data_IF_580974411639
#
_entry.id   IF_580974411639
#
_cell.length_a   1.000
_cell.length_b   1.000
_cell.length_c   1.000
_cell.angle_alpha   90.00
_cell.angle_beta   90.00
_cell.angle_gamma   90.00
#
_symmetry.space_group_name_H-M   'P 1'
#
loop_
_entity.id
_entity.type
_entity.pdbx_description
1 polymer ?
#
# COMPACT_ATOMS: atom_id res chain seq x y z
N UNK A 1 -52.72 11.21 10.91
CA UNK A 1 -51.57 10.51 11.07
C UNK A 1 -51.66 9.11 11.10
N UNK A 2 -51.49 8.19 10.15
CA UNK A 2 -52.02 6.57 11.03
C UNK A 2 -50.86 5.76 11.36
N UNK A 3 -50.70 6.10 12.14
CA UNK A 3 -49.22 5.24 13.45
C UNK A 3 -48.98 4.27 13.31
N UNK A 4 -50.63 2.83 12.70
CA UNK A 4 -50.44 1.70 12.42
C UNK A 4 -49.87 1.45 10.81
N UNK A 5 -49.97 2.44 10.26
CA UNK A 5 -49.08 2.58 8.91
C UNK A 5 -47.81 3.19 8.88
N UNK A 6 -47.81 3.81 9.86
CA UNK A 6 -46.01 4.30 9.93
C UNK A 6 -45.35 3.05 10.76
N UNK A 7 -46.25 2.27 11.81
CA UNK A 7 -45.10 1.13 12.55
C UNK A 7 -45.27 -0.24 11.50
N UNK A 8 -45.95 -0.32 10.39
CA UNK A 8 -46.02 -1.51 9.80
C UNK A 8 -44.84 -0.66 8.22
N UNK A 9 -44.51 0.23 7.86
CA UNK A 9 -43.43 0.75 6.96
C UNK A 9 -42.42 0.69 7.64
N UNK A 10 -41.83 0.95 8.93
CA UNK A 10 -41.18 0.63 10.24
C UNK A 10 -40.83 -0.36 9.90
N UNK A 11 -41.45 -1.41 10.01
CA UNK A 11 -41.37 -3.02 10.08
C UNK A 11 -40.52 -3.43 9.17
N UNK A 12 -40.95 -2.91 8.16
CA UNK A 12 -40.65 -3.55 6.52
C UNK A 12 -39.88 -3.22 6.24
N UNK A 13 -39.11 -1.82 6.27
CA UNK A 13 -37.63 -0.96 6.21
C UNK A 13 -36.97 -2.09 7.26
N UNK A 14 -36.81 -2.23 8.59
CA UNK A 14 -36.24 -2.83 9.30
C UNK A 14 -36.23 -4.20 8.79
N UNK A 15 -36.67 -4.67 8.51
CA UNK A 15 -36.69 -6.26 8.35
C UNK A 15 -35.73 -6.36 6.84
N UNK A 16 -35.76 -5.36 5.86
CA UNK A 16 -35.06 -5.50 4.55
C UNK A 16 -33.69 -4.79 4.68
N UNK A 17 -33.46 -4.10 5.76
CA UNK A 17 -31.97 -3.67 6.67
C UNK A 17 -31.49 -5.34 7.07
N UNK A 18 -32.01 -5.91 7.98
CA UNK A 18 -31.86 -7.08 8.74
C UNK A 18 -31.28 -8.25 7.19
N UNK A 19 -32.46 -8.21 6.85
CA UNK A 19 -31.52 -9.00 5.50
C UNK A 19 -30.19 -8.91 4.29
N UNK A 20 -30.23 -7.52 4.10
CA UNK A 20 -29.38 -6.79 3.45
C UNK A 20 -28.24 -7.12 4.13
N UNK A 21 -28.35 -7.11 5.63
CA UNK A 21 -27.14 -6.98 6.84
C UNK A 21 -26.83 -8.37 6.90
N UNK A 22 -27.61 -9.70 6.73
CA UNK A 22 -27.19 -10.73 7.03
C UNK A 22 -26.63 -11.16 5.58
N UNK A 23 -27.16 -10.69 4.27
CA UNK A 23 -26.25 -11.09 3.05
C UNK A 23 -25.00 -10.45 3.00
N UNK A 24 -24.62 -9.36 2.73
CA UNK A 24 -23.64 -8.77 3.33
C UNK A 24 -22.92 -9.43 4.59
N UNK A 25 -22.84 -9.90 5.36
CA UNK A 25 -21.88 -10.22 6.17
C UNK A 25 -21.97 -11.73 5.29
N UNK A 26 -22.62 -12.73 5.23
CA UNK A 26 -22.61 -13.62 4.58
C UNK A 26 -21.81 -13.92 3.44
N UNK A 27 -21.08 -12.32 2.75
CA UNK A 27 -20.56 -12.56 1.34
C UNK A 27 -19.05 -12.01 2.39
N UNK A 28 -18.80 -11.42 2.89
CA UNK A 28 -17.58 -10.68 3.62
C UNK A 28 -17.35 -11.86 4.60
N UNK A 29 -18.05 -12.60 4.71
CA UNK A 29 -17.04 -14.33 5.67
C UNK A 29 -16.76 -14.87 4.41
N UNK A 30 -17.13 -15.35 3.70
CA UNK A 30 -16.66 -16.26 2.53
C UNK A 30 -15.30 -16.25 2.41
N UNK A 31 -14.68 -17.55 2.59
CA UNK A 31 -13.11 -17.89 3.04
C UNK A 31 -12.70 -17.85 1.51
N UNK A 32 -11.89 -16.70 0.89
CA UNK A 32 -11.31 -16.60 -0.36
C UNK A 32 -9.77 -16.89 -0.57
N UNK A 33 -8.86 -17.27 0.73
CA UNK A 33 -7.55 -17.35 0.54
C UNK A 33 -7.17 -18.24 1.72
N UNK A 34 -6.25 -18.66 2.14
CA UNK A 34 -5.44 -19.50 3.32
C UNK A 34 -4.02 -18.74 3.34
N UNK A 35 -3.93 -18.30 3.96
CA UNK A 35 -2.20 -17.87 4.90
C UNK A 35 -1.48 -19.13 5.49
N UNK A 36 -0.40 -19.30 5.33
CA UNK A 36 0.79 -20.53 5.98
C UNK A 36 1.35 -19.45 7.38
N UNK A 37 1.12 -18.47 6.74
CA UNK A 37 2.46 -17.33 7.54
C UNK A 37 1.50 -16.06 8.28
N UNK A 38 1.39 -15.61 8.98
CA UNK A 38 1.39 -14.46 9.52
C UNK A 38 1.59 -13.20 8.73
N UNK A 39 0.96 -12.07 8.06
CA UNK A 39 1.41 -11.37 7.84
C UNK A 39 0.39 -9.94 8.52
N UNK A 40 2.39 -8.95 8.61
CA UNK A 40 2.00 -8.56 10.04
C UNK A 40 2.19 -6.82 9.51
N UNK A 41 1.84 -6.04 10.04
CA UNK A 41 1.87 -4.36 9.90
C UNK A 41 2.43 -3.92 11.62
N UNK A 42 3.13 -5.05 11.83
CA UNK A 42 3.53 -4.87 13.30
C UNK A 42 4.88 -5.80 13.30
N UNK A 43 5.54 -4.83 14.18
CA UNK A 43 6.93 -5.82 15.01
C UNK A 43 6.46 -6.91 15.57
N UNK A 44 6.83 -8.32 15.20
CA UNK A 44 6.39 -9.53 15.87
C UNK A 44 6.49 -9.63 17.56
N UNK A 45 7.77 -8.93 17.65
CA UNK A 45 8.35 -8.86 19.14
C UNK A 45 7.58 -8.03 20.19
N UNK A 46 7.34 -6.86 19.75
CA UNK A 46 7.43 -5.46 20.83
C UNK A 46 5.64 -5.12 20.25
N UNK A 47 5.02 -5.40 19.12
CA UNK A 47 3.86 -5.25 18.70
C UNK A 47 3.46 -3.96 18.21
N UNK A 48 4.68 -2.74 18.51
CA UNK A 48 5.02 -1.70 17.54
C UNK A 48 4.64 -1.97 16.18
N UNK A 49 3.85 -0.87 15.75
CA UNK A 49 2.78 -0.68 14.34
C UNK A 49 4.43 -0.27 13.51
N UNK A 50 5.30 -1.24 12.32
CA UNK A 50 6.11 -1.03 11.27
C UNK A 50 5.92 -0.62 10.42
N UNK A 51 4.98 -0.94 9.85
CA UNK A 51 4.32 -0.99 8.40
C UNK A 51 5.20 0.55 7.91
N UNK A 52 4.81 1.36 8.68
CA UNK A 52 4.95 2.87 8.18
C UNK A 52 6.43 3.57 8.29
N UNK A 53 7.29 2.46 8.33
CA UNK A 53 8.74 3.20 9.40
C UNK A 53 9.79 2.41 8.51
N UNK A 54 9.15 0.88 8.33
CA UNK A 54 9.86 -0.23 7.99
C UNK A 54 9.17 -1.19 6.68
N UNK A 55 9.90 -1.97 6.31
CA UNK A 55 9.46 -2.84 5.12
C UNK A 55 8.51 -4.06 6.36
N UNK A 56 7.70 -4.28 5.71
CA UNK A 56 6.77 -5.39 6.19
C UNK A 56 6.30 -6.28 4.75
N UNK A 57 6.24 -7.95 5.14
CA UNK A 57 5.94 -8.97 4.79
C UNK A 57 4.34 -8.64 3.71
N UNK A 58 3.35 -8.09 4.59
CA UNK A 58 2.92 -7.41 4.15
C UNK A 58 2.15 -6.42 3.37
N UNK A 59 3.42 -5.70 3.66
CA UNK A 59 3.26 -4.52 2.51
C UNK A 59 4.05 -5.08 1.37
N UNK A 60 4.94 -5.60 1.15
CA UNK A 60 5.02 -6.60 -0.09
C UNK A 60 4.18 -7.29 -0.21
N UNK A 61 3.35 -8.39 -0.07
CA UNK A 61 2.20 -8.67 -0.64
C UNK A 61 1.34 -7.27 -1.35
N UNK A 62 1.24 -6.28 -0.50
CA UNK A 62 0.40 -5.50 -1.20
C UNK A 62 1.20 -4.74 -2.40
N UNK A 63 2.47 -4.13 -2.64
CA UNK A 63 3.01 -3.86 -3.24
C UNK A 63 3.01 -5.35 -4.09
N UNK A 64 3.46 -5.67 -4.55
CA UNK A 64 3.24 -6.89 -5.33
C UNK A 64 1.93 -7.12 -6.13
N UNK A 65 1.10 -6.99 -5.16
CA UNK A 65 -0.52 -7.33 -5.62
C UNK A 65 -0.38 -6.02 -7.17
N UNK A 66 -0.24 -4.73 -6.59
CA UNK A 66 -0.37 -3.85 -7.59
C UNK A 66 0.52 -4.12 -9.00
N UNK A 67 1.94 -4.46 -8.39
CA UNK A 67 2.58 -4.72 -10.20
C UNK A 67 2.09 -5.76 -10.65
N UNK A 68 1.51 -6.79 -9.96
CA UNK A 68 1.20 -8.29 -10.72
C UNK A 68 -0.02 -7.70 -11.48
N UNK A 69 -1.34 -7.22 -10.83
CA UNK A 69 -2.03 -6.39 -11.77
C UNK A 69 -1.96 -5.57 -12.58
N UNK A 70 -1.17 -4.68 -12.45
CA UNK A 70 -0.89 -3.84 -13.62
C UNK A 70 0.14 -4.41 -14.40
N UNK A 71 0.79 -4.82 -14.64
CA UNK A 71 2.20 -5.64 -15.44
C UNK A 71 3.32 -4.02 -15.42
N UNK A 72 3.14 -2.94 -14.29
CA UNK A 72 4.12 -1.97 -14.31
C UNK A 72 5.44 -2.39 -13.92
N UNK A 73 6.45 -1.67 -13.90
CA UNK A 73 7.94 -1.55 -13.89
C UNK A 73 7.91 -1.92 -12.03
N UNK A 74 7.67 -0.89 -11.19
CA UNK A 74 7.23 -0.79 -10.18
C UNK A 74 6.35 -0.18 -9.83
N UNK A 75 5.96 -0.62 -8.16
CA UNK A 75 4.43 -0.69 -7.82
C UNK A 75 4.72 0.06 -6.30
N UNK A 76 4.12 1.09 -5.43
CA UNK A 76 4.27 1.17 -4.41
C UNK A 76 2.54 1.65 -3.85
N UNK A 77 2.87 1.07 -2.65
CA UNK A 77 1.62 1.15 -1.33
C UNK A 77 2.08 1.80 -0.33
N UNK A 78 1.40 3.30 0.07
CA UNK A 78 1.41 3.86 1.76
C UNK A 78 1.54 2.93 2.18
N UNK A 79 2.16 2.81 3.53
CA UNK A 79 1.99 2.34 4.60
C UNK A 79 0.78 2.45 5.91
N UNK A 80 0.30 4.06 5.50
CA UNK A 80 -0.92 4.37 6.05
C UNK A 80 -2.48 3.89 5.37
N UNK A 81 -2.03 3.26 4.41
CA UNK A 81 -3.29 2.46 3.42
C UNK A 81 -3.31 1.10 3.73
N UNK A 82 -2.60 0.17 4.34
CA UNK A 82 -2.28 -0.95 4.93
C UNK A 82 -2.32 -1.19 6.56
N UNK A 83 -4.00 -1.09 7.07
CA UNK A 83 -4.58 -1.07 8.17
C UNK A 83 -4.73 -1.64 9.09
N UNK A 84 -4.43 -3.26 8.55
CA UNK A 84 -4.32 -4.41 9.74
C UNK A 84 -3.85 -5.64 8.95
N UNK A 85 -3.11 -6.78 10.34
CA UNK A 85 -2.53 -7.71 10.01
C UNK A 85 -3.44 -8.54 9.27
N UNK A 86 -3.05 -9.83 8.86
CA UNK A 86 -3.56 -10.96 8.43
C UNK A 86 -3.44 -12.22 9.40
N UNK A 87 -3.84 -12.84 9.93
CA UNK A 87 -3.33 -14.09 10.99
C UNK A 87 -2.98 -15.38 9.75
N UNK A 88 -2.28 -16.01 10.10
CA UNK A 88 -2.17 -17.50 9.51
C UNK A 88 -3.58 -18.10 9.97
N UNK A 89 -3.99 -19.14 9.09
CA UNK A 89 -5.03 -19.55 8.51
C UNK A 89 -6.33 -19.03 7.20
N UNK A 90 -7.63 -19.57 7.38
CA UNK A 90 -8.18 -19.21 6.30
C UNK A 90 -8.31 -17.79 6.10
N UNK A 91 -8.58 -16.69 5.00
CA UNK A 91 -8.54 -15.86 5.10
C UNK A 91 -9.94 -15.25 4.30
N UNK A 92 -11.05 -14.34 4.76
CA UNK A 92 -12.14 -14.08 4.42
C UNK A 92 -11.65 -13.22 3.59
N UNK A 93 -13.07 -12.74 3.13
CA UNK A 93 -13.14 -11.18 2.28
C UNK A 93 -13.35 -9.87 3.13
N UNK A 94 -13.60 -10.40 4.43
CA UNK A 94 -13.49 -9.18 4.83
C UNK A 94 -11.95 -8.92 5.76
N UNK A 95 -11.50 -9.59 5.53
CA UNK A 95 -9.86 -9.62 5.65
C UNK A 95 -9.30 -8.88 5.16
N UNK A 96 -9.35 -9.40 3.61
CA UNK A 96 -8.38 -8.24 2.69
C UNK A 96 -9.13 -6.94 2.76
N UNK A 97 -10.80 -6.93 2.83
CA UNK A 97 -11.60 -5.73 3.00
C UNK A 97 -10.46 -4.91 4.27
N UNK A 98 -10.57 -4.84 4.85
CA UNK A 98 -10.14 -4.39 6.07
C UNK A 98 -8.55 -4.09 6.73
N UNK A 99 -7.55 -4.84 5.11
CA UNK A 99 -5.98 -4.37 4.80
C UNK A 99 -6.48 -2.76 3.98
N UNK A 100 -7.28 -2.97 2.85
CA UNK A 100 -7.42 -1.66 2.51
C UNK A 100 -8.61 -1.23 2.36
N UNK A 101 -9.17 -0.38 3.87
CA UNK A 101 -10.90 -0.12 3.79
C UNK A 101 -11.18 1.23 2.90
N UNK A 102 -10.56 1.89 2.60
CA UNK A 102 -10.95 3.29 1.90
C UNK A 102 -10.78 3.21 0.51
N UNK A 103 -11.29 2.19 -0.13
CA UNK A 103 -11.33 2.19 -1.50
C UNK A 103 -10.91 3.19 -2.46
N UNK A 104 -9.78 3.16 -2.50
CA UNK A 104 -9.24 3.19 -3.27
C UNK A 104 -8.86 2.96 -4.88
N UNK A 105 -8.29 3.09 -6.03
CA UNK A 105 -8.50 2.72 -7.48
C UNK A 105 -7.52 2.57 -7.54
N UNK A 106 -6.59 1.54 -8.20
CA UNK A 106 -5.36 1.29 -8.84
C UNK A 106 -5.27 2.38 -9.83
N UNK A 107 -4.22 2.68 -10.29
CA UNK A 107 -3.38 3.94 -11.08
C UNK A 107 -2.11 3.43 -11.83
N UNK A 108 -2.26 3.24 -12.87
CA UNK A 108 -0.45 3.68 -13.67
C UNK A 108 -0.30 4.98 -14.48
N UNK A 109 0.98 5.39 -14.17
CA UNK A 109 1.39 6.38 -14.65
C UNK A 109 2.77 6.39 -15.18
N UNK A 110 3.22 7.06 -15.97
CA UNK A 110 4.87 7.34 -16.79
C UNK A 110 5.75 8.22 -15.43
N UNK A 111 6.63 7.49 -15.35
CA UNK A 111 7.61 8.56 -14.55
C UNK A 111 8.87 8.19 -14.74
N UNK A 112 9.50 9.34 -14.58
CA UNK A 112 10.88 9.52 -14.86
C UNK A 112 12.00 8.94 -13.27
N UNK A 113 12.71 8.10 -13.31
CA UNK A 113 13.65 7.80 -12.38
C UNK A 113 13.74 8.47 -11.30
N UNK A 114 14.33 10.24 -11.48
CA UNK A 114 13.96 10.95 -10.37
C UNK A 114 12.80 11.66 -10.13
N UNK A 115 11.75 10.81 -10.67
CA UNK A 115 10.85 11.25 -9.70
C UNK A 115 10.75 10.09 -8.95
N UNK A 116 10.89 9.13 -9.27
CA UNK A 116 10.33 7.43 -7.90
C UNK A 116 11.66 8.03 -7.26
N UNK A 117 12.83 8.41 -7.03
CA UNK A 117 14.18 8.64 -6.05
C UNK A 117 13.01 9.77 -5.30
N UNK A 118 12.60 10.87 -5.82
CA UNK A 118 12.16 11.72 -4.97
C UNK A 118 10.72 11.37 -4.31
N UNK A 119 10.01 10.42 -4.88
CA UNK A 119 9.37 9.97 -3.96
C UNK A 119 9.64 8.75 -3.23
N UNK A 120 10.33 8.17 -3.11
CA UNK A 120 11.26 7.15 -2.00
C UNK A 120 11.84 8.13 -1.51
N UNK A 121 12.30 9.65 -0.99
CA UNK A 121 13.35 10.12 -0.30
C UNK A 121 11.79 10.91 0.60
N UNK A 122 10.72 11.33 -0.08
CA UNK A 122 9.63 11.68 0.53
C UNK A 122 9.13 10.69 1.73
N UNK A 123 9.08 9.53 1.23
CA UNK A 123 8.42 8.17 2.16
C UNK A 123 9.39 7.89 3.19
N UNK A 124 10.43 8.11 3.08
CA UNK A 124 11.37 8.33 4.71
C UNK A 124 11.84 9.14 5.21
N UNK A 125 11.13 10.69 4.55
CA UNK A 125 11.51 11.93 5.50
C UNK A 125 11.22 11.57 6.80
N UNK A 126 10.19 11.06 7.61
CA UNK A 126 9.94 11.38 9.08
C UNK A 126 10.79 10.07 10.22
N UNK A 127 11.73 8.90 9.02
CA UNK A 127 12.23 7.74 9.70
C UNK A 127 13.42 8.69 11.08
N UNK A 128 13.44 7.95 12.17
CA UNK A 128 12.77 6.61 12.42
C UNK A 128 11.38 7.03 12.76
N UNK A 129 10.92 7.96 13.10
CA UNK A 129 9.44 8.49 12.86
C UNK A 129 8.43 7.91 12.42
N UNK A 130 6.87 8.00 12.37
CA UNK A 130 6.05 6.81 11.63
C UNK A 130 5.84 8.48 10.67
N UNK A 131 5.57 7.54 9.54
CA UNK A 131 5.00 8.59 8.06
C UNK A 131 3.58 7.75 7.54
N UNK A 132 2.54 8.07 7.10
CA UNK A 132 1.73 7.58 6.83
C UNK A 132 2.02 7.16 4.96
N UNK A 133 2.79 8.12 4.43
CA UNK A 133 2.98 8.08 3.15
C UNK A 133 4.36 7.21 3.00
N UNK A 134 5.21 6.61 4.02
CA UNK A 134 6.08 5.48 3.91
C UNK A 134 5.67 4.51 2.94
N UNK A 135 6.87 4.04 1.86
CA UNK A 135 5.92 3.03 0.69
C UNK A 135 6.77 1.97 1.07
N UNK A 136 5.88 0.94 0.84
CA UNK A 136 6.12 -0.39 0.89
C UNK A 136 5.96 -0.88 -0.59
N UNK A 137 7.10 -1.37 -1.08
CA UNK A 137 7.44 -1.34 -2.69
C UNK A 137 7.88 -2.96 -3.78
N UNK A 138 7.51 -2.47 -5.00
CA UNK A 138 7.80 -3.86 -6.14
C UNK A 138 8.26 -3.50 -6.82
N UNK A 139 8.93 -4.38 -7.17
CA UNK A 139 10.06 -4.12 -8.42
C UNK A 139 11.00 -3.74 -8.32
N UNK A 140 11.61 -3.00 -7.24
CA UNK A 140 12.70 -2.02 -6.61
C UNK A 140 12.50 -2.45 -5.29
N UNK A 141 14.51 -2.11 -4.82
CA UNK A 141 14.95 -1.99 -4.02
C UNK A 141 15.86 -1.00 -3.67
N UNK A 142 16.16 -0.55 -2.44
CA UNK A 142 16.81 0.77 -1.96
C UNK A 142 17.11 0.67 -0.58
N UNK A 143 18.42 1.49 0.10
CA UNK A 143 18.60 1.58 1.28
C UNK A 143 18.40 2.95 1.68
N UNK A 144 18.04 2.87 2.96
CA UNK A 144 17.66 4.45 3.52
C UNK A 144 19.11 4.80 4.62
N UNK A 145 20.00 5.45 4.43
CA UNK A 145 20.62 5.88 5.20
C UNK A 145 20.18 6.80 6.66
N UNK A 146 19.88 6.22 7.49
CA UNK A 146 19.21 7.19 8.66
C UNK A 146 19.50 7.78 9.54
N UNK A 147 21.29 7.74 9.62
CA UNK A 147 22.24 8.48 10.10
C UNK A 147 21.77 9.92 9.76
N UNK A 148 21.42 10.04 8.59
CA UNK A 148 21.19 11.30 7.56
C UNK A 148 20.04 12.08 8.11
N UNK A 149 19.99 13.36 8.27
CA UNK A 149 18.97 14.56 8.60
C UNK A 149 17.81 14.35 7.16
N UNK A 150 17.09 14.42 7.27
CA UNK A 150 15.86 14.28 5.76
C UNK A 150 16.29 15.81 4.93
N UNK A 151 16.25 15.94 3.97
CA UNK A 151 16.65 16.91 3.01
C UNK A 151 14.78 17.46 2.19
N UNK A 152 13.99 16.60 2.25
CA UNK A 152 12.80 16.58 1.81
C UNK A 152 12.27 18.11 2.10
N UNK A 153 11.78 18.90 1.23
CA UNK A 153 10.64 20.57 1.58
C UNK A 153 9.80 20.49 1.19
N UNK A 154 9.01 20.46 1.92
CA UNK A 154 7.31 20.90 2.22
C UNK A 154 7.12 22.20 2.34
N UNK A 155 6.27 22.65 1.32
CA UNK A 155 5.05 23.80 1.57
C UNK A 155 4.56 23.88 2.89
N UNK A 156 3.82 25.08 2.61
CA UNK A 156 3.00 25.58 4.03
C UNK A 156 1.20 24.92 4.33
N UNK A 157 0.82 23.70 3.18
CA UNK A 157 -0.13 22.71 2.78
C UNK A 157 0.76 21.04 3.31
N UNK A 158 2.09 21.72 3.72
CA UNK A 158 2.92 19.95 3.99
C UNK A 158 2.58 18.69 2.48
N UNK A 159 3.00 19.79 1.16
CA UNK A 159 2.87 19.24 -0.05
C UNK A 159 4.00 19.02 -0.49
N UNK A 160 4.80 18.30 -1.09
CA UNK A 160 6.01 18.23 -1.59
C UNK A 160 6.55 19.24 -2.70
N UNK A 161 7.71 19.71 -2.18
CA UNK A 161 8.18 20.54 -3.69
C UNK A 161 9.52 20.30 -3.48
N UNK A 162 10.53 19.84 -3.10
CA UNK A 162 11.74 18.98 -3.42
C UNK A 162 12.57 18.39 -2.48
N UNK A 163 13.96 17.93 -2.97
CA UNK A 163 14.68 17.73 -2.01
C UNK A 163 16.02 18.91 -2.45
N UNK A 164 16.55 18.89 -0.97
CA UNK A 164 17.66 20.12 -0.77
C UNK A 164 18.88 19.75 -0.17
N UNK A 165 19.52 19.15 -0.75
CA UNK A 165 20.95 18.59 0.24
C UNK A 165 21.05 16.83 0.18
N UNK A 166 21.73 16.12 0.81
CA UNK A 166 22.39 15.59 0.82
C UNK A 166 21.19 13.97 0.86
N UNK A 167 20.63 12.89 -0.30
CA UNK A 167 19.95 12.25 -0.18
C UNK A 167 19.98 10.61 1.05
N UNK A 168 18.40 10.29 1.66
CA UNK A 168 18.79 9.11 2.77
C UNK A 168 18.84 8.12 1.56
N UNK A 169 18.21 8.40 1.02
CA UNK A 169 17.46 7.24 -0.58
C UNK A 169 19.08 6.94 -1.07
N UNK A 170 19.51 5.51 -1.40
CA UNK A 170 20.63 5.22 -1.69
C UNK A 170 20.65 3.73 -2.49
N UNK A 171 21.33 3.22 -3.69
CA UNK A 171 21.66 2.28 -3.97
C UNK A 171 20.18 1.84 -4.81
N UNK A 172 19.49 2.64 -5.13
CA UNK A 172 18.28 1.81 -5.97
C UNK A 172 18.37 1.46 -7.12
N UNK A 173 17.58 -0.27 -6.88
CA UNK A 173 17.76 -0.91 -7.93
C UNK A 173 16.58 -1.01 -8.60
N UNK A 174 16.40 -1.12 -9.57
CA UNK A 174 14.77 -1.22 -10.77
C UNK A 174 15.39 -2.85 -11.26
N UNK A 175 14.70 -3.69 -11.22
CA UNK A 175 14.53 -5.14 -11.84
C UNK A 175 16.25 -5.62 -11.50
N UNK A 176 16.89 -5.32 -10.59
CA UNK A 176 18.44 -5.86 -10.22
C UNK A 176 19.80 -4.32 -11.09
N UNK A 177 19.15 -3.91 -11.60
CA UNK A 177 19.77 -2.81 -12.32
C UNK A 177 19.64 -1.56 -11.54
N UNK A 178 20.73 -0.58 -11.37
CA UNK A 178 21.05 0.94 -11.00
C UNK A 178 19.48 1.85 -11.97
N UNK A 179 18.80 2.50 -10.62
CA UNK A 179 18.08 3.42 -11.22
C UNK A 179 18.40 4.34 -12.41
N UNK A 180 18.14 4.60 -13.33
CA UNK A 180 18.46 5.37 -14.40
C UNK A 180 17.56 7.11 -14.31
N UNK A 181 18.10 8.12 -13.74
CA UNK A 181 16.88 8.91 -13.14
C UNK A 181 16.45 9.87 -14.11
N UNK A 182 17.28 9.42 -15.68
CA UNK A 182 16.27 10.26 -16.72
C UNK A 182 15.66 8.92 -17.83
N UNK A 183 15.83 7.46 -17.17
CA UNK A 183 15.14 6.61 -17.78
C UNK A 183 12.98 6.92 -17.41
N UNK A 184 12.28 6.58 -18.61
CA UNK A 184 11.37 6.55 -17.89
C UNK A 184 10.61 4.69 -17.79
N UNK A 185 9.81 4.63 -16.54
CA UNK A 185 9.54 3.72 -16.16
C UNK A 185 8.09 4.17 -15.43
N UNK A 186 7.55 2.69 -15.92
CA UNK A 186 5.79 2.54 -15.53
C UNK A 186 5.59 2.48 -13.55
N UNK A 187 4.77 3.39 -13.31
CA UNK A 187 4.52 3.51 -11.86
C UNK A 187 3.09 3.09 -11.16
N UNK A 188 2.76 1.84 -10.62
CA UNK A 188 1.45 1.26 -10.21
C UNK A 188 1.34 2.14 -8.90
N UNK A 189 0.29 2.38 -8.30
CA UNK A 189 -0.09 2.75 -7.16
C UNK A 189 -1.53 3.33 -7.37
N UNK A 190 -2.43 3.73 -6.14
CA UNK A 190 -3.93 4.07 -6.41
C UNK A 190 -3.91 5.66 -6.61
N UNK A 191 -5.13 5.65 -6.78
CA UNK A 191 -5.39 7.36 -7.17
C UNK A 191 -5.11 8.49 -6.18
N UNK A 192 -5.02 8.01 -4.69
CA UNK A 192 -4.82 8.83 -3.87
C UNK A 192 -3.09 9.23 -3.76
N UNK A 193 -2.73 8.18 -3.84
CA UNK A 193 -1.00 8.77 -4.21
C UNK A 193 -0.45 9.35 -5.31
N UNK A 194 -0.96 8.74 -6.45
CA UNK A 194 -0.58 9.42 -7.43
C UNK A 194 -0.96 10.41 -8.33
N UNK A 195 -2.59 10.65 -7.66
CA UNK A 195 -3.39 11.97 -8.80
C UNK A 195 -3.54 12.92 -7.68
N UNK A 196 -4.08 12.17 -6.21
CA UNK A 196 -5.08 13.57 -5.49
C UNK A 196 -3.83 13.94 -4.03
N UNK A 197 -2.36 14.15 -4.37
CA UNK A 197 -1.37 14.54 -3.46
C UNK A 197 -1.53 13.71 -2.31
N UNK A 198 -2.17 12.64 -2.05
CA UNK A 198 -2.16 11.89 -0.53
C UNK A 198 -1.14 11.55 0.13
N UNK A 199 -0.59 11.73 1.52
CA UNK A 199 0.65 12.32 2.19
C UNK A 199 1.78 13.35 1.47
N UNK A 200 0.84 14.14 1.21
CA UNK A 200 1.63 15.18 0.22
C UNK A 200 2.52 14.88 -1.03
N UNK A 201 2.28 13.65 -1.25
CA UNK A 201 2.81 13.53 -2.53
C UNK A 201 2.27 13.89 -3.70
N UNK A 202 2.83 15.24 -4.25
CA UNK A 202 2.66 16.12 -5.67
C UNK A 202 3.45 15.45 -7.01
N UNK A 203 4.43 14.45 -6.74
CA UNK A 203 5.49 14.39 -7.73
C UNK A 203 4.66 13.61 -9.03
N UNK A 204 3.97 12.92 -8.82
CA UNK A 204 3.49 11.85 -9.90
C UNK A 204 1.62 12.45 -10.42
N UNK A 205 1.43 13.78 -9.82
CA UNK A 205 0.14 14.54 -10.37
C UNK A 205 0.12 15.03 -11.81
N UNK A 206 0.82 15.46 -12.29
CA UNK A 206 0.78 15.90 -13.79
C UNK A 206 1.43 15.12 -14.76
N UNK A 207 1.81 13.62 -14.25
CA UNK A 207 2.21 12.69 -15.50
C UNK A 207 1.55 12.11 -16.26
N UNK A 208 1.71 12.07 -16.97
CA UNK A 208 1.07 10.99 -18.27
C UNK A 208 0.53 9.56 -17.41
N UNK A 209 -1.32 9.50 -17.25
CA UNK A 209 -1.50 8.38 -16.57
C UNK A 209 -1.99 6.81 -17.95
N UNK A 210 -1.38 6.30 -17.66
CA UNK A 210 -1.94 5.09 -19.12
C UNK A 210 -2.82 4.38 -18.62
N UNK A 211 -3.36 4.56 -16.70
CA UNK A 211 -4.33 3.31 -16.09
C UNK A 211 -5.05 4.40 -15.23
N UNK A 212 -6.25 4.51 -15.49
CA UNK A 212 -6.96 5.56 -14.37
C UNK A 212 -8.19 4.67 -13.48
N UNK A 213 -8.37 4.46 -12.09
CA UNK A 213 -9.18 4.40 -11.50
C UNK A 213 -10.00 2.62 -12.04
N UNK A 214 -8.86 1.99 -12.25
CA UNK A 214 -8.98 0.52 -12.80
C UNK A 214 -9.97 -0.33 -12.28
N UNK A 215 -9.69 -0.46 -11.15
CA UNK A 215 -9.52 -1.96 -9.76
C UNK A 215 -9.52 -1.27 -8.63
N UNK A 216 -10.43 -1.68 -7.44
CA UNK A 216 -10.69 -1.47 -6.17
C UNK A 216 -9.11 -1.58 -6.00
N UNK A 217 -8.62 -0.71 -4.33
CA UNK A 217 -7.35 -1.76 -3.57
C UNK A 217 -7.63 -2.92 -2.91
N UNK A 218 -8.56 -3.32 -2.36
CA UNK A 218 -8.83 -4.92 -2.17
C UNK A 218 -9.32 -5.88 -3.24
N UNK A 219 -9.36 -5.09 -3.94
CA UNK A 219 -9.85 -6.28 -5.59
C UNK A 219 -8.38 -6.21 -6.00
N UNK A 220 -7.32 -5.20 -6.19
CA UNK A 220 -6.30 -5.62 -6.64
C UNK A 220 -5.13 -6.67 -5.48
N UNK A 221 -6.03 -6.67 -4.39
CA UNK A 221 -4.95 -7.51 -3.21
C UNK A 221 -5.81 -8.30 -3.25
N UNK A 222 -6.88 -9.06 -3.41
CA UNK A 222 -7.94 -9.93 -3.47
C UNK A 222 -7.45 -10.89 -5.00
N UNK A 223 -7.36 -10.39 -6.11
CA UNK A 223 -6.98 -11.03 -7.30
C UNK A 223 -5.16 -11.51 -7.66
N UNK A 224 -4.58 -10.98 -6.87
CA UNK A 224 -3.05 -11.35 -6.62
C UNK A 224 -2.99 -12.33 -6.28
N UNK A 225 -4.02 -12.78 -4.95
CA UNK A 225 -3.94 -13.79 -3.95
C UNK A 225 -4.64 -14.96 -4.51
N UNK A 226 -5.74 -14.48 -5.59
CA UNK A 226 -6.78 -15.84 -5.79
C UNK A 226 -6.24 -16.02 -7.11
N UNK A 227 -5.22 -15.66 -8.17
CA UNK A 227 -4.85 -15.83 -9.28
C UNK A 227 -3.25 -16.14 -9.26
N UNK A 228 -2.61 -15.09 -8.88
CA UNK A 228 -1.34 -15.42 -8.72
C UNK A 228 -0.58 -16.22 -8.12
N UNK A 229 -1.54 -16.41 -6.75
CA UNK A 229 -1.02 -16.89 -5.57
C UNK A 229 -1.91 -18.97 -5.79
N UNK A 230 -2.65 -18.58 -6.19
CA UNK A 230 -3.43 -19.86 -6.27
C UNK A 230 -4.60 -20.03 -5.23
N UNK A 231 -4.26 -18.94 -4.14
CA UNK A 231 -5.66 -18.72 -3.11
C UNK A 231 -4.47 -19.08 -2.00
N UNK A 232 -3.13 -19.25 -2.30
CA UNK A 232 -2.07 -19.88 -0.84
C UNK A 232 -1.12 -18.94 -0.72
N UNK A 233 -1.09 -17.92 0.70
CA UNK A 233 0.22 -17.21 0.82
C UNK A 233 0.87 -18.23 1.61
N UNK A 234 1.67 -18.69 1.15
CA UNK A 234 2.80 -19.08 1.50
C UNK A 234 4.49 -18.74 1.51
N UNK A 235 6.06 -19.87 2.08
CA UNK A 235 6.72 -19.28 2.45
C UNK A 235 7.58 -17.83 2.14
N UNK A 236 6.81 -17.23 0.93
CA UNK A 236 7.68 -16.61 0.11
C UNK A 236 7.65 -15.41 1.03
N UNK A 237 6.63 -15.31 1.96
CA UNK A 237 6.12 -14.00 2.56
C UNK A 237 6.25 -14.30 4.00
N UNK A 238 7.14 -15.37 4.77
CA UNK A 238 7.18 -15.71 6.44
C UNK A 238 8.34 -14.80 7.09
N UNK A 239 9.22 -13.90 6.32
CA UNK A 239 9.56 -13.16 7.34
C UNK A 239 8.68 -11.91 7.27
N UNK A 240 8.78 -11.67 8.96
CA UNK A 240 7.43 -10.40 9.48
C UNK A 240 8.53 -8.80 8.66
N UNK A 241 9.21 -9.07 8.63
CA UNK A 241 10.37 -7.74 7.84
C UNK A 241 10.59 -7.38 6.93
N UNK A 242 10.15 -8.69 5.86
CA UNK A 242 9.76 -8.15 4.52
C UNK A 242 10.95 -8.99 3.82
N UNK A 243 11.23 -9.04 2.38
CA UNK A 243 12.20 -9.62 1.81
C UNK A 243 13.88 -8.78 1.72
N UNK A 244 13.77 -7.67 2.01
CA UNK A 244 14.57 -6.80 2.06
C UNK A 244 15.11 -5.66 1.40
N UNK A 245 13.25 -5.84 0.61
CA UNK A 245 13.84 -4.28 -0.35
C UNK A 245 13.86 -2.97 -0.20
N UNK A 246 13.60 -2.60 1.70
CA UNK A 246 13.57 -1.46 1.88
C UNK A 246 15.12 -1.63 3.45
N UNK A 247 16.12 -1.30 3.03
CA UNK A 247 17.74 -1.89 3.85
C UNK A 247 17.52 -0.45 4.83
N UNK A 248 17.36 -0.31 6.06
CA UNK A 248 17.88 0.34 6.78
C UNK A 248 19.73 0.25 7.11
N UNK A 249 20.54 1.67 6.97
CA UNK A 249 21.56 1.55 7.21
C UNK A 249 21.83 2.80 8.61
N UNK A 250 22.18 2.21 9.70
CA UNK A 250 21.99 3.15 10.55
C UNK A 250 23.47 3.94 10.89
N UNK A 251 24.73 3.29 10.50
CA UNK A 251 26.15 4.33 10.97
C UNK A 251 26.53 4.54 9.19
N UNK A 252 27.70 5.45 9.24
CA UNK A 252 28.34 5.86 7.77
C UNK A 252 29.10 4.71 7.88
N UNK A 253 29.53 4.20 6.80
CA UNK A 253 30.38 3.58 6.54
C UNK A 253 31.70 3.65 6.82
#
# INVERSE_FOLDING_TARGET
FNAAKLYALDTDITRAVVDATAEMNAALAEVVARSEVELTVNDPVTGVRIVRSAETNLGDLCADAYRYVSGADVAFVNGGGIRVSIKAGDITRNDILKVHPFGNMLCVCEATGQQILDALELSVKALPGEYGGFLQVSGLTFEVHTYLPSTVKMDEKNMFVGVEGERRVRNVMVAGEPIDPEATYTVASHNYMLMNGGDGNTIFKNNHFTHVDVMLDNQVLLTYVTEALNGVIGEAYANPYGEGRIVAVEAAP
#
